data_IF_058165956662
#
_entry.id   IF_058165956662
#
_cell.length_a   1.000
_cell.length_b   1.000
_cell.length_c   1.000
_cell.angle_alpha   90.00
_cell.angle_beta   90.00
_cell.angle_gamma   90.00
#
_symmetry.space_group_name_H-M   'P 1'
#
loop_
_entity.id
_entity.type
_entity.pdbx_description
1 polymer ?
#
# COMPACT_ATOMS: atom_id res chain seq x y z
N UNK A 1 -36.35 -2.94 5.64
CA UNK A 1 -35.39 -4.07 4.92
C UNK A 1 -34.43 -3.38 5.42
N UNK A 2 -33.67 -3.35 6.72
CA UNK A 2 -32.12 -2.83 7.28
C UNK A 2 -31.74 -4.40 7.58
N UNK A 3 -30.82 -4.49 6.86
CA UNK A 3 -29.98 -5.56 7.34
C UNK A 3 -29.02 -5.23 8.35
N UNK A 4 -29.51 -5.70 9.69
CA UNK A 4 -28.80 -5.68 10.64
C UNK A 4 -28.48 -7.03 11.17
N UNK A 5 -27.71 -7.65 10.30
CA UNK A 5 -26.92 -8.41 10.53
C UNK A 5 -25.58 -8.62 9.61
N UNK A 6 -24.18 -7.82 9.97
CA UNK A 6 -23.31 -8.42 10.82
C UNK A 6 -23.64 -7.80 12.35
N UNK A 7 -23.10 -8.31 13.50
CA UNK A 7 -23.06 -8.45 14.78
C UNK A 7 -21.99 -8.27 14.90
N UNK A 8 -21.52 -6.94 15.35
CA UNK A 8 -20.20 -6.24 15.64
C UNK A 8 -19.74 -6.92 17.35
N UNK A 9 -20.36 -7.90 18.09
CA UNK A 9 -20.89 -8.33 18.96
C UNK A 9 -19.13 -9.35 19.83
N UNK A 10 -18.36 -9.18 18.77
CA UNK A 10 -17.52 -10.95 18.35
C UNK A 10 -15.92 -10.00 18.37
N UNK A 11 -15.67 -8.35 18.71
CA UNK A 11 -14.10 -8.37 18.72
C UNK A 11 -13.60 -8.54 17.18
N UNK A 12 -12.84 -7.02 16.26
CA UNK A 12 -12.26 -6.94 15.53
C UNK A 12 -12.17 -6.26 14.66
N UNK A 13 -13.57 -6.17 13.53
CA UNK A 13 -13.98 -5.41 12.74
C UNK A 13 -13.75 -3.82 12.95
N UNK A 14 -13.57 -3.49 11.33
CA UNK A 14 -14.24 -1.86 11.22
C UNK A 14 -15.44 -1.41 11.02
N UNK A 15 -15.80 -0.41 11.67
CA UNK A 15 -17.80 -0.49 11.78
C UNK A 15 -18.15 0.18 10.35
N UNK A 16 -19.52 -0.07 9.57
CA UNK A 16 -19.68 0.37 8.10
C UNK A 16 -19.56 1.71 8.06
N UNK A 17 -19.70 2.43 8.89
CA UNK A 17 -19.42 3.83 8.34
C UNK A 17 -17.73 3.94 8.09
N UNK A 18 -17.14 3.42 8.94
CA UNK A 18 -15.17 3.35 8.38
C UNK A 18 -15.25 2.55 7.38
N UNK A 19 -16.13 1.66 6.76
CA UNK A 19 -15.43 1.05 5.76
C UNK A 19 -16.37 1.92 4.33
N UNK A 20 -17.34 2.94 4.51
CA UNK A 20 -17.72 3.72 3.86
C UNK A 20 -16.68 4.83 3.35
N UNK A 21 -16.12 5.05 4.82
CA UNK A 21 -15.02 6.37 4.47
C UNK A 21 -13.89 5.70 3.83
N UNK A 22 -13.60 4.22 4.23
CA UNK A 22 -12.01 3.69 3.25
C UNK A 22 -12.27 3.26 2.31
N UNK A 23 -13.84 3.11 1.58
CA UNK A 23 -13.93 3.22 0.02
C UNK A 23 -14.27 1.62 0.40
N UNK A 24 -14.26 0.61 1.12
CA UNK A 24 -14.48 -0.77 1.35
C UNK A 24 -16.48 -0.87 0.96
N UNK A 25 -16.38 -2.38 0.94
CA UNK A 25 -17.91 -2.43 0.98
C UNK A 25 -18.26 -3.03 2.30
N UNK A 26 -19.52 -2.56 3.24
CA UNK A 26 -19.32 -3.57 4.74
C UNK A 26 -20.32 -4.66 4.61
N UNK A 27 -20.71 -5.21 3.21
CA UNK A 27 -20.96 -6.53 2.76
C UNK A 27 -20.20 -7.41 2.31
N UNK A 28 -18.73 -7.00 2.33
CA UNK A 28 -17.47 -7.57 1.40
C UNK A 28 -16.38 -7.31 2.34
N UNK A 29 -16.03 -8.71 3.54
CA UNK A 29 -15.26 -8.95 4.56
C UNK A 29 -14.08 -8.52 3.67
N UNK A 30 -13.58 -8.56 2.78
CA UNK A 30 -12.25 -8.72 1.91
C UNK A 30 -12.42 -8.17 0.48
N UNK A 31 -12.56 -6.57 0.77
CA UNK A 31 -12.91 -5.81 -0.69
C UNK A 31 -12.08 -5.54 -1.70
N UNK A 32 -10.94 -6.65 -1.62
CA UNK A 32 -10.24 -6.69 -3.01
C UNK A 32 -9.94 -7.68 -3.55
N UNK A 33 -10.24 -8.79 -2.78
CA UNK A 33 -9.85 -9.91 -2.60
C UNK A 33 -8.71 -10.80 -2.83
N UNK A 34 -7.87 -10.54 -2.05
CA UNK A 34 -6.58 -10.56 -1.76
C UNK A 34 -6.38 -11.89 -0.27
N UNK A 35 -7.45 -12.25 -0.17
CA UNK A 35 -7.77 -13.39 0.84
C UNK A 35 -7.17 -12.69 2.23
N UNK A 36 -7.12 -11.21 2.97
CA UNK A 36 -6.85 -10.69 3.69
C UNK A 36 -8.04 -9.57 4.09
N UNK A 37 -9.18 -10.34 5.25
CA UNK A 37 -9.73 -9.69 5.27
C UNK A 37 -9.97 -7.83 5.93
N UNK A 38 -11.06 -7.33 5.30
CA UNK A 38 -10.47 -5.42 5.54
C UNK A 38 -10.50 -4.85 6.99
N UNK A 39 -10.48 -6.18 7.74
CA UNK A 39 -10.51 -5.59 9.14
C UNK A 39 -9.33 -5.46 10.08
N UNK A 40 -7.99 -6.43 9.05
CA UNK A 40 -6.72 -6.73 9.18
C UNK A 40 -5.83 -6.44 8.44
N UNK A 41 -6.80 -6.45 7.34
CA UNK A 41 -5.12 -5.66 6.31
C UNK A 41 -5.01 -4.64 6.18
N UNK A 42 -3.61 -3.91 6.07
CA UNK A 42 -3.38 -2.53 5.89
C UNK A 42 -3.98 -1.42 4.66
N UNK A 43 -4.03 -2.41 3.30
CA UNK A 43 -4.71 -1.71 2.27
C UNK A 43 -6.06 -2.26 1.54
N UNK A 44 -6.96 -2.40 2.07
CA UNK A 44 -7.90 -3.36 2.11
C UNK A 44 -8.34 -2.35 0.48
N UNK A 45 -8.22 -1.95 -0.20
CA UNK A 45 -8.19 -1.70 -1.39
C UNK A 45 -7.01 -1.94 -2.09
N UNK A 46 -6.73 -2.96 -2.68
CA UNK A 46 -4.82 -3.10 -3.13
C UNK A 46 -5.34 -2.48 -4.80
N UNK A 47 -4.01 -2.75 -5.45
CA UNK A 47 -3.96 -2.72 -7.13
C UNK A 47 -3.09 -3.88 -7.26
N UNK A 48 -3.99 -5.00 -7.41
CA UNK A 48 -3.58 -6.18 -7.82
C UNK A 48 -2.76 -6.47 -9.26
N UNK A 49 -2.34 -5.13 -9.51
CA UNK A 49 -1.48 -5.04 -11.53
C UNK A 49 -0.48 -6.30 -11.18
N UNK A 50 -0.28 -7.31 -11.85
CA UNK A 50 0.82 -8.43 -11.87
C UNK A 50 2.54 -8.15 -11.93
N UNK A 51 2.28 -6.75 -12.30
CA UNK A 51 3.57 -5.99 -12.34
C UNK A 51 3.62 -4.69 -11.53
N UNK A 52 4.69 -3.73 -11.15
CA UNK A 52 4.91 -2.86 -9.92
C UNK A 52 5.07 -1.58 -11.05
N UNK A 53 3.50 -1.04 -11.35
CA UNK A 53 3.44 -0.15 -12.27
C UNK A 53 3.80 1.43 -11.71
N UNK A 54 4.32 2.47 -11.94
CA UNK A 54 4.83 3.62 -11.12
C UNK A 54 4.45 4.72 -12.59
N UNK A 55 3.24 5.31 -12.43
CA UNK A 55 2.61 6.52 -13.57
C UNK A 55 3.37 6.24 -14.60
N UNK A 56 2.30 4.89 -15.15
CA UNK A 56 2.69 4.69 -16.72
C UNK A 56 3.93 3.91 -16.76
N UNK A 57 4.94 3.62 -15.93
CA UNK A 57 6.10 2.94 -16.76
C UNK A 57 5.67 1.49 -15.24
N UNK A 58 5.71 0.73 -16.53
CA UNK A 58 6.06 -0.66 -15.82
C UNK A 58 7.50 -1.41 -15.65
N UNK A 59 7.82 -1.35 -14.22
CA UNK A 59 9.05 -1.99 -14.09
C UNK A 59 9.46 -3.16 -14.37
N UNK A 60 8.40 -4.09 -14.94
CA UNK A 60 8.28 -5.83 -15.12
C UNK A 60 8.79 -6.31 -14.26
N UNK A 61 8.65 -5.90 -12.74
CA UNK A 61 8.89 -6.77 -11.64
C UNK A 61 7.42 -6.93 -10.75
N UNK A 62 7.44 -7.95 -10.63
CA UNK A 62 5.93 -8.65 -10.37
C UNK A 62 5.55 -8.30 -8.95
N UNK A 63 4.43 -7.47 -8.51
CA UNK A 63 3.98 -6.78 -7.89
C UNK A 63 3.79 -8.16 -6.84
N UNK A 64 4.31 -8.20 -5.48
CA UNK A 64 3.72 -9.47 -4.73
C UNK A 64 3.16 -8.53 -3.42
N UNK A 65 1.98 -10.03 -3.15
CA UNK A 65 1.33 -9.78 -2.25
C UNK A 65 1.83 -9.95 -0.92
N UNK A 66 1.86 -9.11 -0.03
CA UNK A 66 2.59 -9.73 1.61
C UNK A 66 1.60 -10.10 2.10
N UNK A 67 2.01 -10.83 3.45
CA UNK A 67 1.77 -11.45 4.87
C UNK A 67 0.91 -10.19 5.02
N UNK A 68 0.91 -9.11 5.33
CA UNK A 68 -0.32 -8.04 5.72
C UNK A 68 -0.87 -7.39 4.44
N UNK A 69 -1.23 -8.58 3.59
CA UNK A 69 -2.24 -7.78 2.58
C UNK A 69 -2.18 -6.59 1.48
N UNK A 70 -1.15 -5.65 2.41
CA UNK A 70 0.03 -4.85 1.25
C UNK A 70 0.30 -5.60 -0.39
N UNK A 71 0.16 -4.67 -1.47
CA UNK A 71 0.76 -5.24 -2.63
C UNK A 71 1.88 -4.28 -2.66
N UNK A 72 3.24 -4.71 -3.79
CA UNK A 72 4.26 -3.62 -4.21
C UNK A 72 3.53 -2.50 -4.62
N UNK A 73 2.26 -2.42 -5.33
CA UNK A 73 1.74 -0.97 -6.16
C UNK A 73 1.71 -0.23 -4.61
N UNK A 74 0.46 -0.68 -3.80
CA UNK A 74 -0.07 -0.32 -2.59
C UNK A 74 1.35 1.02 -1.81
N UNK A 75 2.27 0.19 -1.48
CA UNK A 75 3.78 0.78 -1.13
C UNK A 75 3.70 1.75 -1.68
N UNK A 76 3.90 1.56 -3.12
CA UNK A 76 4.06 2.57 -3.86
C UNK A 76 3.42 4.12 -3.91
N UNK A 77 2.09 3.33 -3.96
CA UNK A 77 0.80 4.43 -3.69
C UNK A 77 0.87 5.28 -2.40
N UNK A 78 1.29 4.62 -1.79
CA UNK A 78 1.57 5.39 -0.13
C UNK A 78 2.55 5.94 -0.04
N UNK A 79 3.79 5.71 -0.72
CA UNK A 79 5.32 6.26 -1.04
C UNK A 79 4.62 7.91 -1.55
N UNK A 80 3.99 7.83 -2.64
CA UNK A 80 3.44 8.95 -3.45
C UNK A 80 2.59 10.11 -2.24
N UNK A 81 1.94 9.63 -1.81
CA UNK A 81 0.96 10.57 -0.80
C UNK A 81 1.80 10.20 0.42
N UNK A 82 2.60 9.92 0.79
CA UNK A 82 3.00 10.26 2.58
C UNK A 82 4.96 9.83 2.19
N UNK A 83 5.45 9.86 1.14
CA UNK A 83 6.88 9.44 1.00
C UNK A 83 7.64 9.72 2.66
N UNK A 84 7.37 10.99 3.49
CA UNK A 84 7.93 11.27 4.19
C UNK A 84 8.13 9.83 5.53
N UNK A 85 6.74 8.74 5.58
CA UNK A 85 6.93 7.65 6.23
C UNK A 85 8.19 6.82 5.70
N UNK A 86 8.14 6.51 4.48
CA UNK A 86 9.81 5.78 4.39
C UNK A 86 10.78 6.88 4.32
N UNK A 87 10.83 7.66 4.47
CA UNK A 87 12.29 8.06 4.45
C UNK A 87 12.43 8.54 5.62
N UNK A 88 11.98 8.39 6.86
CA UNK A 88 12.07 8.55 8.21
C UNK A 88 12.91 7.09 8.51
N UNK A 89 14.25 7.19 9.26
CA UNK A 89 14.70 6.00 10.27
C UNK A 89 13.72 5.53 11.47
N UNK A 90 13.35 4.71 11.28
CA UNK A 90 12.75 4.21 13.00
C UNK A 90 12.41 4.98 14.18
N UNK A 91 10.83 5.81 13.72
CA UNK A 91 10.41 6.05 14.96
C UNK A 91 8.61 6.36 14.36
N UNK A 92 7.73 5.59 14.51
CA UNK A 92 5.86 5.83 14.43
C UNK A 92 5.60 7.13 14.18
N UNK A 93 5.52 7.03 12.94
CA UNK A 93 4.38 8.54 11.98
C UNK A 93 3.07 8.13 12.64
N UNK A 94 2.69 9.29 14.04
CA UNK A 94 1.35 9.72 13.86
C UNK A 94 1.37 10.20 13.35
N UNK A 95 -0.42 9.97 12.78
CA UNK A 95 -1.03 10.73 11.86
C UNK A 95 -1.56 12.17 11.89
N UNK A 96 -0.85 12.91 10.83
CA UNK A 96 -0.21 14.51 11.04
C UNK A 96 0.12 15.26 9.93
N UNK A 97 -0.58 15.52 9.18
CA UNK A 97 -0.37 16.47 8.22
C UNK A 97 0.47 16.09 6.93
N UNK A 98 -0.19 15.97 5.85
CA UNK A 98 0.83 15.81 4.23
C UNK A 98 1.61 16.96 3.97
N UNK A 99 3.15 16.92 4.54
CA UNK A 99 3.68 17.99 3.93
C UNK A 99 3.40 17.81 2.14
N UNK A 100 3.89 18.85 1.29
CA UNK A 100 3.65 18.87 0.32
C UNK A 100 4.84 17.81 -0.56
N UNK A 101 4.16 16.77 -0.88
CA UNK A 101 4.90 15.36 -1.52
C UNK A 101 5.91 15.87 -2.59
N UNK A 102 6.75 16.44 -2.91
CA UNK A 102 7.73 17.22 -4.00
C UNK A 102 8.61 15.08 -4.66
N UNK A 103 8.63 15.40 -5.76
CA UNK A 103 8.98 14.53 -6.70
C UNK A 103 10.22 13.79 -6.28
N UNK A 104 11.40 14.69 -5.70
CA UNK A 104 12.30 14.28 -4.91
C UNK A 104 11.84 13.08 -3.88
N UNK A 105 11.01 14.20 -2.83
CA UNK A 105 10.85 12.88 -1.74
C UNK A 105 9.80 11.61 -2.21
N UNK A 106 9.29 11.62 -3.19
CA UNK A 106 8.66 10.71 -3.54
C UNK A 106 9.42 9.50 -4.37
N UNK A 107 10.91 9.82 -4.75
CA UNK A 107 12.09 9.12 -5.46
C UNK A 107 12.96 8.41 -4.42
N UNK A 108 12.54 8.89 -3.30
CA UNK A 108 13.54 9.12 -2.56
C UNK A 108 12.67 7.60 -1.31
N UNK A 109 11.61 8.05 -1.18
CA UNK A 109 11.09 6.87 -0.58
C UNK A 109 10.76 6.16 -1.31
N UNK A 110 10.24 5.43 -2.64
CA UNK A 110 10.88 4.37 -3.65
C UNK A 110 12.05 3.78 -3.14
N UNK A 111 12.89 4.36 -3.44
CA UNK A 111 14.49 4.22 -2.99
C UNK A 111 14.40 3.42 -2.32
N UNK A 112 14.47 3.94 -0.79
CA UNK A 112 14.35 3.14 0.59
C UNK A 112 13.75 2.02 0.50
N UNK A 113 12.48 1.89 0.37
CA UNK A 113 11.26 0.86 0.12
C UNK A 113 11.99 -0.42 -0.62
N UNK A 114 12.28 -0.09 -1.87
CA UNK A 114 12.65 -1.20 -2.67
C UNK A 114 14.08 -1.73 -1.72
N UNK A 115 15.12 -0.63 -1.11
CA UNK A 115 16.32 -1.56 -0.98
C UNK A 115 15.58 -2.47 0.38
N UNK A 116 14.82 -1.54 0.97
CA UNK A 116 14.00 -2.56 2.27
C UNK A 116 13.39 -3.99 1.31
N UNK A 117 12.99 -4.32 0.36
CA UNK A 117 12.42 -5.50 0.50
C UNK A 117 13.74 -6.06 -0.60
N UNK A 118 14.71 -5.57 -1.10
CA UNK A 118 15.85 -6.17 -1.31
C UNK A 118 16.37 -6.60 -0.40
N UNK A 119 17.00 -6.42 0.77
CA UNK A 119 17.45 -6.96 2.07
C UNK A 119 16.50 -8.02 3.02
N UNK A 120 14.70 -8.10 2.77
CA UNK A 120 14.27 -9.03 3.04
C UNK A 120 14.25 -10.06 1.71
N UNK A 121 14.59 -10.16 0.89
CA UNK A 121 15.18 -11.21 -0.32
C UNK A 121 13.54 -11.39 -1.25
N UNK A 122 12.49 -10.24 -0.99
CA UNK A 122 11.49 -10.16 -2.07
C UNK A 122 12.05 -9.85 -3.47
N UNK A 123 13.09 -8.85 -3.56
CA UNK A 123 13.76 -8.45 -4.88
C UNK A 123 15.20 -8.91 -5.11
N UNK A 124 15.27 -8.61 -6.04
CA UNK A 124 17.21 -8.71 -6.66
C UNK A 124 17.55 -7.01 -6.54
N UNK A 125 18.63 -7.20 -6.83
CA UNK A 125 18.98 -5.82 -6.71
C UNK A 125 19.09 -5.05 -8.71
N UNK A 126 18.68 -6.02 -9.58
CA UNK A 126 18.14 -5.58 -10.36
C UNK A 126 16.99 -4.99 -10.21
N UNK A 127 15.81 -5.56 -10.22
CA UNK A 127 14.55 -5.30 -9.97
C UNK A 127 14.27 -4.05 -8.88
N UNK A 128 15.04 -3.95 -7.69
CA UNK A 128 15.44 -2.40 -7.45
C UNK A 128 15.55 -1.37 -8.57
N UNK A 129 16.81 -1.53 -9.41
CA UNK A 129 16.82 -0.69 -10.12
C UNK A 129 15.73 -0.02 -11.12
N UNK A 130 15.17 -1.16 -11.55
CA UNK A 130 14.19 -0.78 -12.43
C UNK A 130 12.93 -0.09 -11.67
N UNK A 131 12.61 -0.30 -10.33
CA UNK A 131 11.31 0.38 -9.66
C UNK A 131 12.13 1.79 -9.56
N UNK A 132 13.22 1.85 -9.20
CA UNK A 132 13.73 3.07 -8.63
C UNK A 132 13.63 3.88 -10.06
N UNK A 133 14.08 3.47 -11.28
CA UNK A 133 14.44 3.92 -12.44
C UNK A 133 13.21 4.66 -13.35
N UNK A 134 11.73 3.49 -12.62
CA UNK A 134 10.54 4.12 -13.08
C UNK A 134 9.82 5.17 -12.25
N UNK A 135 10.38 5.07 -10.85
CA UNK A 135 10.00 5.81 -9.59
C UNK A 135 10.75 7.86 -10.17
N UNK A 136 12.07 7.65 -11.10
CA UNK A 136 12.50 8.74 -11.18
C UNK A 136 11.51 9.33 -12.51
N UNK A 137 11.37 8.85 -13.11
CA UNK A 137 10.84 8.86 -14.04
C UNK A 137 9.33 9.03 -14.25
N UNK A 138 8.38 8.66 -12.94
CA UNK A 138 7.15 9.56 -13.06
C UNK A 138 7.12 11.06 -13.51
N UNK A 139 5.95 11.90 -13.50
CA UNK A 139 5.97 13.26 -13.39
C UNK A 139 4.56 13.94 -12.94
#
# INVERSE_FOLDING_TARGET
MGDNADTDDGGGGVSDVDEIATGTDPLDPDSDGDGVDDGVDAFPVSNLDATVNIDGCDTGVVSQLLPNGATFNDWIGAAAENPEQFTKSSKSAKSGKSAKSTHGAFVKAVSNLADGWKKAGLITGREKGAITSCAARSK
#
